data_IF_932338818759
#
_entry.id   IF_932338818759
#
_cell.length_a   1.000
_cell.length_b   1.000
_cell.length_c   1.000
_cell.angle_alpha   90.00
_cell.angle_beta   90.00
_cell.angle_gamma   90.00
#
_symmetry.space_group_name_H-M   'P 1'
#
loop_
_entity.id
_entity.type
_entity.pdbx_description
1 polymer ?
#
# COMPACT_ATOMS: atom_id res chain seq x y z
N UNK A 1 -26.07 -11.27 -16.48
CA UNK A 1 -24.72 -10.95 -16.84
C UNK A 1 -24.17 -9.84 -17.06
N UNK A 2 -25.08 -8.06 -17.27
CA UNK A 2 -24.48 -7.40 -17.34
C UNK A 2 -23.42 -6.68 -15.25
N UNK A 3 -23.85 -7.25 -14.42
CA UNK A 3 -23.05 -7.64 -13.20
C UNK A 3 -22.19 -7.91 -13.04
N UNK A 4 -21.79 -9.04 -13.84
CA UNK A 4 -20.61 -9.64 -13.72
C UNK A 4 -19.90 -9.53 -14.87
N UNK A 5 -19.99 -8.87 -15.98
CA UNK A 5 -18.98 -8.12 -17.00
C UNK A 5 -18.74 -6.66 -16.20
N UNK A 6 -19.34 -6.10 -15.40
CA UNK A 6 -18.99 -5.26 -14.38
C UNK A 6 -18.03 -5.47 -13.48
N UNK A 7 -18.00 -6.09 -12.81
CA UNK A 7 -16.98 -6.72 -11.67
C UNK A 7 -16.02 -6.82 -12.25
N UNK A 8 -16.02 -7.67 -13.90
CA UNK A 8 -14.52 -8.19 -14.53
C UNK A 8 -14.04 -7.12 -14.73
N UNK A 9 -14.48 -6.48 -15.26
CA UNK A 9 -14.01 -5.03 -16.24
C UNK A 9 -13.28 -4.18 -14.78
N UNK A 10 -14.01 -4.06 -14.04
CA UNK A 10 -13.66 -3.04 -13.29
C UNK A 10 -12.16 -3.97 -11.94
N UNK A 11 -12.80 -5.28 -11.92
CA UNK A 11 -11.42 -6.01 -11.10
C UNK A 11 -10.08 -5.96 -12.53
N UNK A 12 -10.26 -6.17 -13.59
CA UNK A 12 -9.28 -6.48 -14.27
C UNK A 12 -8.25 -4.90 -14.76
N UNK A 13 -9.56 -3.65 -14.82
CA UNK A 13 -9.06 -2.41 -14.84
C UNK A 13 -7.96 -2.04 -13.40
N UNK A 14 -8.63 -2.15 -12.32
CA UNK A 14 -7.65 -2.08 -11.25
C UNK A 14 -6.65 -2.28 -11.01
N UNK A 15 -6.43 -4.41 -11.49
CA UNK A 15 -4.96 -4.77 -11.27
C UNK A 15 -4.03 -4.49 -12.71
N UNK A 16 -4.31 -4.13 -13.77
CA UNK A 16 -3.64 -3.41 -14.70
C UNK A 16 -3.32 -2.14 -14.12
N UNK A 17 -4.17 -1.76 -13.86
CA UNK A 17 -3.37 0.18 -13.27
C UNK A 17 -2.53 0.31 -11.99
N UNK A 18 -2.74 -0.94 -11.37
CA UNK A 18 -1.83 -1.01 -10.30
C UNK A 18 -0.42 -1.33 -10.52
N UNK A 19 -0.55 -2.66 -11.44
CA UNK A 19 0.59 -2.81 -11.85
C UNK A 19 1.62 -1.94 -12.89
N UNK A 20 0.79 -1.26 -13.87
CA UNK A 20 1.63 0.09 -14.31
C UNK A 20 2.36 0.60 -13.93
N UNK A 21 1.62 1.58 -12.73
CA UNK A 21 2.17 1.97 -11.90
C UNK A 21 3.42 1.52 -11.03
N UNK A 22 3.31 0.73 -10.56
CA UNK A 22 4.79 -0.08 -9.91
C UNK A 22 5.62 -0.09 -11.28
N UNK A 23 5.19 -0.41 -11.79
CA UNK A 23 6.44 -0.44 -13.36
C UNK A 23 6.60 0.94 -14.09
N UNK A 24 6.06 2.30 -13.63
CA UNK A 24 6.15 3.02 -14.04
C UNK A 24 5.73 3.60 -15.29
N UNK A 25 4.54 2.04 -16.26
CA UNK A 25 4.29 2.25 -17.04
C UNK A 25 2.62 3.10 -17.15
N UNK A 26 2.42 3.41 -18.09
CA UNK A 26 0.61 3.73 -18.65
C UNK A 26 -0.24 2.18 -18.65
N UNK A 27 -0.94 2.21 -18.13
CA UNK A 27 -1.98 1.07 -18.08
C UNK A 27 -2.53 0.80 -19.55
N UNK A 28 -2.79 -0.41 -20.40
CA UNK A 28 -2.97 -0.43 -21.76
C UNK A 28 -4.42 -0.52 -21.85
N UNK A 29 -4.98 -0.81 -20.66
CA UNK A 29 -6.48 -0.62 -20.72
C UNK A 29 -7.49 0.66 -20.76
N UNK A 30 -8.41 1.16 -21.36
CA UNK A 30 -9.13 1.87 -21.54
C UNK A 30 -10.22 1.75 -19.95
N UNK A 31 -10.68 2.84 -19.90
CA UNK A 31 -11.70 3.10 -18.31
C UNK A 31 -12.98 2.22 -18.88
N UNK A 32 -13.25 1.26 -18.08
CA UNK A 32 -14.40 0.60 -17.83
C UNK A 32 -15.77 1.62 -18.57
N UNK A 33 -16.54 1.27 -19.45
CA UNK A 33 -17.54 1.75 -19.87
C UNK A 33 -18.76 2.20 -18.62
N UNK A 34 -19.25 0.94 -17.92
CA UNK A 34 -19.99 0.47 -17.02
C UNK A 34 -19.78 1.42 -15.37
N UNK A 35 -20.78 1.64 -14.98
CA UNK A 35 -20.42 2.56 -13.75
C UNK A 35 -19.95 1.28 -12.73
N UNK A 36 -19.41 1.12 -12.16
CA UNK A 36 -19.07 0.57 -11.01
C UNK A 36 -20.08 0.29 -9.50
N UNK A 37 -21.38 1.03 -9.78
CA UNK A 37 -22.16 1.07 -8.86
C UNK A 37 -23.25 -0.45 -9.83
N UNK A 38 -22.87 -0.78 -11.00
CA UNK A 38 -23.79 -1.75 -11.78
C UNK A 38 -23.19 -3.37 -11.23
N UNK A 39 -22.09 -3.14 -10.45
CA UNK A 39 -21.73 -4.37 -9.91
C UNK A 39 -22.55 -4.71 -8.61
N UNK A 40 -23.58 -3.88 -8.55
CA UNK A 40 -24.80 -4.81 -7.19
C UNK A 40 -24.44 -4.59 -5.72
N UNK A 41 -25.03 -3.99 -4.47
CA UNK A 41 -25.16 -3.50 -3.12
C UNK A 41 -25.07 -4.63 -2.54
N UNK A 42 -24.81 -5.94 -2.70
CA UNK A 42 -24.79 -7.27 -2.01
C UNK A 42 -23.62 -6.61 -1.42
N UNK A 43 -23.44 -6.85 -0.12
CA UNK A 43 -22.36 -7.19 1.00
C UNK A 43 -22.44 -8.55 1.68
N UNK A 44 -21.30 -8.71 2.28
CA UNK A 44 -21.42 -10.04 3.66
C UNK A 44 -20.81 -10.20 4.17
N UNK A 45 -20.94 -10.95 5.54
CA UNK A 45 -19.79 -10.90 6.50
C UNK A 45 -18.89 -11.68 5.92
N UNK A 46 -17.56 -11.06 6.55
CA UNK A 46 -15.91 -11.08 5.81
C UNK A 46 -15.22 -12.09 7.40
N UNK A 47 -15.17 -13.45 7.88
CA UNK A 47 -14.17 -13.92 8.11
C UNK A 47 -13.05 -14.12 7.91
N UNK A 48 -11.54 -14.12 8.86
CA UNK A 48 -10.03 -14.75 7.96
C UNK A 48 -10.43 -16.20 7.43
N UNK A 49 -9.44 -16.19 6.97
CA UNK A 49 -9.16 -17.39 6.10
C UNK A 49 -7.58 -18.02 6.25
N UNK A 50 -7.65 -19.21 6.80
CA UNK A 50 -8.45 -20.10 6.68
C UNK A 50 -9.58 -20.74 7.82
N UNK A 51 -10.79 -20.55 7.73
CA UNK A 51 -11.90 -20.90 8.74
C UNK A 51 -11.33 -22.39 9.28
N UNK A 52 -10.10 -23.15 8.64
CA UNK A 52 -10.41 -24.92 9.54
C UNK A 52 -9.82 -25.04 10.68
N UNK A 53 -8.90 -23.93 11.43
CA UNK A 53 -8.12 -24.18 12.21
C UNK A 53 -8.65 -24.30 13.81
N UNK A 54 -10.09 -24.22 14.06
CA UNK A 54 -10.72 -24.29 14.96
C UNK A 54 -10.46 -22.94 15.92
N UNK A 55 -10.25 -21.70 15.17
CA UNK A 55 -9.86 -20.32 15.88
C UNK A 55 -11.29 -20.28 14.77
N UNK A 56 -12.13 -19.17 15.76
CA UNK A 56 -13.34 -18.67 15.58
C UNK A 56 -13.02 -17.11 15.89
N UNK A 57 -12.88 -16.62 14.68
CA UNK A 57 -12.57 -15.11 14.34
C UNK A 57 -13.95 -14.45 14.25
N UNK A 58 -14.24 -13.15 15.11
CA UNK A 58 -15.52 -12.44 14.83
C UNK A 58 -15.58 -11.98 13.14
N UNK A 59 -17.12 -12.25 12.81
CA UNK A 59 -17.54 -11.72 11.41
C UNK A 59 -17.30 -10.33 11.97
N UNK A 60 -16.72 -9.43 10.24
CA UNK A 60 -16.53 -8.46 10.17
C UNK A 60 -17.59 -7.87 8.76
N UNK A 61 -18.60 -6.91 8.60
CA UNK A 61 -18.83 -6.17 7.42
C UNK A 61 -17.70 -6.28 6.13
N UNK A 62 -17.70 -6.87 5.29
CA UNK A 62 -16.65 -6.78 4.60
C UNK A 62 -16.85 -5.54 3.35
N UNK A 63 -18.32 -4.88 3.49
CA UNK A 63 -17.84 -3.47 3.08
C UNK A 63 -17.60 -3.30 1.24
N UNK A 64 -18.35 -3.99 0.04
CA UNK A 64 -17.84 -4.35 -0.50
C UNK A 64 -18.16 -3.03 -1.56
N UNK A 65 -19.90 -3.08 -1.54
CA UNK A 65 -20.09 -2.07 -2.30
C UNK A 65 -19.45 -0.55 -2.03
N UNK A 66 -18.85 -0.01 -0.88
CA UNK A 66 -18.16 1.06 -0.46
C UNK A 66 -16.77 1.00 -1.02
N UNK A 67 -16.40 -0.32 -1.03
CA UNK A 67 -14.51 -0.71 -1.13
C UNK A 67 -14.32 -0.40 -2.40
N UNK A 68 -15.30 -1.53 -3.37
CA UNK A 68 -14.98 -1.27 -5.07
C UNK A 68 -15.24 0.05 -5.45
N UNK A 69 -16.59 1.03 -5.10
CA UNK A 69 -16.34 2.46 -5.13
C UNK A 69 -15.13 3.57 -4.91
N UNK A 70 -14.42 2.96 -3.59
CA UNK A 70 -13.68 3.61 -3.32
C UNK A 70 -12.09 3.28 -3.95
N UNK A 71 -12.13 2.49 -4.53
CA UNK A 71 -10.98 1.83 -5.26
C UNK A 71 -11.06 1.87 -6.90
N UNK A 72 -12.40 2.18 -7.37
CA UNK A 72 -12.22 2.64 -8.65
C UNK A 72 -12.16 4.39 -8.55
N UNK A 73 -12.73 5.18 -7.66
CA UNK A 73 -12.34 6.37 -7.06
C UNK A 73 -10.03 6.55 -6.98
N UNK A 74 -9.39 5.23 -6.53
CA UNK A 74 -8.40 5.24 -6.54
C UNK A 74 -7.55 4.98 -7.89
N UNK A 75 -8.23 4.14 -8.98
CA UNK A 75 -8.05 4.12 -9.62
C UNK A 75 -8.07 5.04 -10.60
N UNK A 76 -9.01 5.75 -11.00
CA UNK A 76 -8.84 7.28 -11.91
C UNK A 76 -7.65 8.03 -11.19
N UNK A 77 -7.47 8.26 -10.18
CA UNK A 77 -6.76 9.00 -9.96
C UNK A 77 -5.41 8.40 -10.48
N UNK A 78 -5.51 7.64 -9.86
CA UNK A 78 -3.86 6.45 -10.82
C UNK A 78 -3.63 6.89 -12.38
N UNK A 79 -4.71 6.83 -12.76
CA UNK A 79 -4.49 6.82 -14.48
C UNK A 79 -3.74 8.44 -14.68
N UNK A 80 -4.25 9.10 -13.57
CA UNK A 80 -3.54 10.82 -13.87
C UNK A 80 -2.29 10.88 -13.65
N UNK A 81 -1.59 9.84 -12.68
CA UNK A 81 -0.58 9.62 -11.90
C UNK A 81 0.36 8.89 -13.21
N UNK A 82 -0.09 7.84 -14.12
CA UNK A 82 0.47 7.49 -14.96
C UNK A 82 0.50 8.42 -16.22
N UNK A 83 -0.06 9.52 -16.84
CA UNK A 83 -0.35 10.25 -17.61
C UNK A 83 1.45 11.28 -17.26
N UNK A 84 1.36 11.86 -15.43
CA UNK A 84 2.54 12.32 -15.08
C UNK A 84 3.77 11.68 -15.94
N UNK A 85 3.58 10.10 -15.06
CA UNK A 85 5.03 9.28 -15.41
C UNK A 85 5.36 9.68 -16.92
N UNK A 86 4.24 9.26 -17.91
CA UNK A 86 4.68 9.76 -19.56
C UNK A 86 5.09 10.67 -20.04
N UNK A 87 4.62 11.80 -19.37
CA UNK A 87 5.13 13.31 -19.93
C UNK A 87 6.31 13.29 -19.09
N UNK A 88 6.67 12.46 -18.00
CA UNK A 88 8.18 12.27 -17.75
C UNK A 88 8.95 11.77 -18.43
N UNK A 89 8.89 11.03 -18.94
CA UNK A 89 9.01 10.19 -19.96
C UNK A 89 9.49 10.88 -21.33
N UNK A 90 8.77 12.16 -21.62
CA UNK A 90 8.33 12.40 -22.79
C UNK A 90 9.67 13.90 -22.65
N UNK A 91 10.29 13.90 -21.71
CA UNK A 91 10.92 14.79 -21.03
C UNK A 91 10.46 16.03 -20.24
N UNK A 92 9.22 16.11 -19.60
CA UNK A 92 9.01 16.85 -19.32
C UNK A 92 9.74 18.00 -18.22
N UNK A 93 9.75 19.05 -18.15
CA UNK A 93 10.78 19.41 -16.54
C UNK A 93 10.39 19.13 -15.71
N UNK A 94 10.97 19.52 -14.59
CA UNK A 94 10.94 18.70 -12.65
C UNK A 94 9.78 19.81 -12.39
N UNK A 95 9.34 21.17 -12.51
CA UNK A 95 8.79 22.52 -12.53
C UNK A 95 7.04 22.32 -13.25
N UNK A 96 7.04 21.68 -14.41
CA UNK A 96 5.88 21.12 -14.91
C UNK A 96 5.60 19.96 -14.26
N UNK A 97 5.97 18.93 -13.84
CA UNK A 97 5.66 17.88 -13.27
C UNK A 97 5.00 18.03 -11.92
N UNK A 98 5.90 19.09 -10.75
CA UNK A 98 5.95 19.01 -10.15
C UNK A 98 4.75 20.10 -9.44
N UNK A 99 3.84 20.40 -10.55
CA UNK A 99 2.78 21.33 -10.53
C UNK A 99 1.77 21.27 -10.81
N UNK A 100 1.40 19.68 -12.02
CA UNK A 100 0.82 18.83 -12.23
C UNK A 100 0.52 18.71 -11.35
N UNK A 101 1.36 17.64 -10.44
CA UNK A 101 1.16 16.41 -9.16
C UNK A 101 0.30 17.13 -8.32
N UNK A 102 0.05 18.20 -8.32
CA UNK A 102 -0.76 19.31 -6.79
C UNK A 102 -1.97 18.64 -6.83
N UNK A 103 -2.73 18.46 -8.74
CA UNK A 103 -4.00 17.98 -8.65
C UNK A 103 -4.34 16.36 -8.03
N UNK A 104 -3.49 15.75 -8.63
CA UNK A 104 -3.27 14.23 -8.13
C UNK A 104 -3.39 14.20 -6.15
N UNK A 105 -2.30 14.98 -6.09
CA UNK A 105 -1.91 14.97 -4.71
C UNK A 105 -3.27 15.15 -4.17
N UNK A 106 -3.72 16.24 -4.02
CA UNK A 106 -4.89 16.78 -3.28
C UNK A 106 -6.17 15.75 -3.20
N UNK A 107 -6.79 15.27 -4.46
CA UNK A 107 -7.36 14.36 -4.64
C UNK A 107 -7.37 13.05 -3.92
N UNK A 108 -6.26 12.69 -3.58
CA UNK A 108 -5.80 11.56 -2.73
C UNK A 108 -6.07 11.91 -1.73
N UNK A 109 -5.18 13.53 -0.99
CA UNK A 109 -5.19 13.24 0.16
C UNK A 109 -7.22 13.72 0.63
N UNK A 110 -7.77 14.18 0.16
CA UNK A 110 -9.23 14.32 0.06
C UNK A 110 -10.04 12.97 0.39
N UNK A 111 -9.30 12.12 -0.73
CA UNK A 111 -9.66 10.59 -0.29
C UNK A 111 -9.65 10.63 0.89
N UNK A 112 -8.25 10.76 1.51
CA UNK A 112 -8.11 10.06 2.59
C UNK A 112 -8.64 10.63 4.08
N UNK A 113 -9.50 12.14 3.81
CA UNK A 113 -10.49 12.56 4.61
C UNK A 113 -11.81 11.98 5.04
N UNK A 114 -12.16 11.68 3.43
CA UNK A 114 -13.52 11.43 3.21
C UNK A 114 -13.62 9.63 3.87
N UNK A 115 -12.53 8.68 4.02
CA UNK A 115 -12.58 7.19 4.51
C UNK A 115 -11.65 7.61 5.89
N UNK A 116 -12.38 6.46 6.36
CA UNK A 116 -12.53 6.28 7.59
C UNK A 116 -10.62 6.66 8.47
N UNK A 117 -10.12 7.14 9.11
CA UNK A 117 -8.81 7.32 10.01
C UNK A 117 -8.67 6.06 10.54
N UNK A 118 -7.30 6.40 10.81
CA UNK A 118 -6.26 5.57 11.46
C UNK A 118 -7.27 4.66 13.11
N UNK A 119 -7.75 6.39 13.47
CA UNK A 119 -8.32 5.89 14.97
C UNK A 119 -9.35 5.19 14.90
N UNK A 120 -10.61 5.52 13.71
CA UNK A 120 -11.36 4.83 13.47
C UNK A 120 -11.37 3.50 13.12
N UNK A 121 -10.59 3.39 12.12
CA UNK A 121 -10.05 2.09 11.95
C UNK A 121 -9.80 0.96 13.11
N UNK A 122 -9.05 1.15 13.73
CA UNK A 122 -8.59 1.03 14.91
C UNK A 122 -9.76 0.18 15.73
N UNK A 123 -10.69 0.87 15.82
CA UNK A 123 -12.05 0.60 16.92
C UNK A 123 -12.62 -0.19 16.17
N UNK A 124 -12.69 -0.18 14.74
CA UNK A 124 -13.53 -1.12 13.64
C UNK A 124 -13.01 -1.77 12.57
N UNK A 125 -11.55 -2.19 12.94
CA UNK A 125 -10.44 -3.14 11.95
C UNK A 125 -11.44 -3.85 10.92
N UNK A 126 -11.98 -3.36 9.51
CA UNK A 126 -12.10 -4.28 8.49
C UNK A 126 -11.11 -4.23 7.92
N UNK A 127 -10.88 -5.16 7.17
CA UNK A 127 -9.20 -5.41 6.54
C UNK A 127 -9.73 -4.61 5.09
N UNK A 128 -10.83 -5.06 4.30
CA UNK A 128 -11.07 -4.18 2.86
C UNK A 128 -10.78 -2.74 3.26
N UNK A 129 -11.16 -1.84 4.09
CA UNK A 129 -11.04 -0.71 4.26
C UNK A 129 -9.48 -0.18 4.77
N UNK A 130 -9.18 -1.12 5.57
CA UNK A 130 -7.50 -0.96 5.87
C UNK A 130 -6.56 -1.31 4.50
N UNK A 131 -6.84 -2.28 3.53
CA UNK A 131 -5.93 -2.16 1.98
C UNK A 131 -6.74 -0.87 1.38
N UNK A 132 -7.94 -0.87 1.66
CA UNK A 132 -7.95 0.40 0.43
C UNK A 132 -7.29 1.61 1.00
N UNK A 133 -7.15 1.75 2.18
CA UNK A 133 -6.20 3.09 2.61
C UNK A 133 -4.88 2.90 2.03
N UNK A 134 -4.34 1.90 2.54
CA UNK A 134 -2.94 1.11 2.12
C UNK A 134 -2.96 1.89 0.86
N UNK A 135 -3.79 1.20 -0.33
CA UNK A 135 -3.59 1.29 -1.70
C UNK A 135 -3.30 3.15 -1.93
N UNK A 136 -4.17 3.54 -1.33
CA UNK A 136 -3.95 5.25 -1.25
C UNK A 136 -2.95 6.13 -0.84
N UNK A 137 -2.75 5.30 0.12
CA UNK A 137 -1.24 5.77 0.98
C UNK A 137 -0.28 5.42 -0.68
N UNK A 138 0.04 4.27 -0.52
CA UNK A 138 0.66 3.64 -2.01
C UNK A 138 0.60 4.41 -3.04
N UNK A 139 -0.07 4.94 -3.31
CA UNK A 139 -0.71 6.00 -4.90
C UNK A 139 0.20 7.16 -4.37
N UNK A 140 -0.02 7.69 -3.02
CA UNK A 140 0.72 8.83 -2.67
C UNK A 140 2.16 8.82 -3.02
N UNK A 141 2.98 7.73 -1.94
CA UNK A 141 4.40 7.21 -2.30
C UNK A 141 5.00 7.42 -3.97
N UNK A 142 3.70 6.35 -4.77
CA UNK A 142 4.03 6.45 -6.02
C UNK A 142 3.86 7.80 -6.48
N UNK A 143 3.04 8.87 -6.25
CA UNK A 143 3.57 10.06 -7.12
C UNK A 143 4.64 10.78 -6.86
N UNK A 144 5.24 10.69 -5.25
CA UNK A 144 6.29 11.61 -5.14
C UNK A 144 7.42 10.76 -5.74
N UNK A 145 7.33 9.62 -5.84
CA UNK A 145 9.05 8.81 -6.14
C UNK A 145 8.70 8.77 -7.57
N UNK A 146 8.02 8.95 -8.45
CA UNK A 146 7.89 10.02 -9.83
C UNK A 146 8.46 10.89 -10.47
N UNK A 147 8.51 11.95 -8.97
CA UNK A 147 8.84 13.15 -8.87
C UNK A 147 10.53 13.47 -8.22
N UNK A 148 11.17 11.96 -7.89
CA UNK A 148 13.06 12.35 -7.81
C UNK A 148 13.35 12.56 -8.73
N UNK A 149 14.27 13.80 -8.76
CA UNK A 149 15.15 14.50 -9.55
C UNK A 149 16.58 14.72 -9.23
N UNK A 150 17.55 14.31 -9.74
CA UNK A 150 18.74 14.38 -8.94
C UNK A 150 19.40 15.90 -9.02
N UNK A 151 18.55 16.58 -9.48
CA UNK A 151 18.65 18.66 -9.88
C UNK A 151 17.95 19.48 -9.14
N UNK A 152 17.02 18.45 -8.53
CA UNK A 152 16.22 19.83 -7.86
C UNK A 152 16.16 19.55 -6.19
N UNK A 153 17.47 19.38 -5.18
CA UNK A 153 17.41 18.92 -4.01
C UNK A 153 16.47 19.52 -3.37
N UNK A 154 15.71 20.72 -3.12
CA UNK A 154 15.25 20.73 -2.24
C UNK A 154 13.58 20.62 -2.31
N UNK A 155 12.75 20.03 -3.40
CA UNK A 155 11.98 20.03 -3.65
C UNK A 155 11.49 18.47 -3.64
N UNK A 156 12.78 17.59 -4.15
CA UNK A 156 12.79 16.41 -3.53
C UNK A 156 12.96 15.80 -1.89
N UNK A 157 13.80 17.22 -1.38
CA UNK A 157 14.01 16.69 0.31
C UNK A 157 11.96 16.93 0.31
N UNK A 158 11.48 17.86 0.14
CA UNK A 158 10.23 17.91 0.57
C UNK A 158 9.03 16.79 -0.14
N UNK A 159 9.40 16.28 -1.04
CA UNK A 159 8.75 14.89 -1.36
C UNK A 159 9.61 13.76 -0.56
N UNK A 160 10.67 13.60 -0.18
CA UNK A 160 11.04 12.36 0.92
C UNK A 160 9.96 12.94 2.32
N UNK A 161 9.87 13.59 2.66
CA UNK A 161 9.36 14.26 4.10
C UNK A 161 7.71 13.76 3.61
N UNK A 162 7.34 14.01 2.45
CA UNK A 162 5.73 13.35 2.78
C UNK A 162 5.64 11.84 2.77
N UNK A 163 6.51 11.68 1.59
CA UNK A 163 6.94 9.99 1.34
C UNK A 163 7.62 9.34 2.92
N UNK A 164 7.81 9.67 3.41
CA UNK A 164 8.13 9.23 5.15
C UNK A 164 7.44 9.04 6.01
N UNK A 165 6.64 10.38 6.21
CA UNK A 165 5.24 10.34 6.57
C UNK A 165 3.77 9.17 6.82
N UNK A 166 3.97 9.33 4.98
CA UNK A 166 2.86 8.25 4.46
C UNK A 166 3.21 6.49 4.43
N UNK A 167 4.72 6.64 4.67
CA UNK A 167 4.88 5.11 5.13
C UNK A 167 4.61 5.06 6.58
N UNK A 168 4.82 6.22 7.63
CA UNK A 168 5.19 5.70 8.59
C UNK A 168 3.19 5.88 9.22
N UNK A 169 2.16 6.39 8.06
CA UNK A 169 0.64 5.81 8.02
C UNK A 169 0.58 4.77 7.57
N UNK A 170 1.21 4.10 6.31
CA UNK A 170 0.83 2.76 5.87
C UNK A 170 0.97 1.73 7.15
N UNK A 171 2.77 1.91 7.86
CA UNK A 171 3.01 1.00 9.02
C UNK A 171 2.25 1.06 10.35
N UNK A 172 1.25 1.79 10.51
CA UNK A 172 0.50 2.33 11.63
C UNK A 172 -0.91 1.38 10.91
N UNK A 173 -1.70 1.27 9.96
CA UNK A 173 -2.07 0.16 9.20
C UNK A 173 -1.93 -0.88 9.42
N UNK A 174 -0.58 -1.12 9.04
CA UNK A 174 -0.31 -2.87 9.20
C UNK A 174 -0.16 -3.19 10.61
N UNK A 175 0.16 -2.58 11.35
CA UNK A 175 0.14 -2.98 12.85
C UNK A 175 -1.46 -2.91 13.47
N UNK A 176 -2.44 -1.93 12.90
CA UNK A 176 -3.43 -2.22 13.34
C UNK A 176 -4.17 -3.76 12.47
N UNK A 177 -3.60 -4.16 11.35
CA UNK A 177 -4.04 -5.03 10.81
C UNK A 177 -3.31 -6.76 11.59
N UNK A 178 -2.14 -6.51 11.75
CA UNK A 178 -1.38 -7.43 12.57
C UNK A 178 -1.88 -7.88 14.01
N UNK A 179 -2.68 -6.64 14.29
CA UNK A 179 -3.19 -6.75 16.01
C UNK A 179 -4.28 -7.28 16.08
N UNK A 180 -5.03 -7.08 15.10
CA UNK A 180 -6.18 -7.50 14.23
C UNK A 180 -6.56 -9.51 13.84
N UNK A 181 -5.71 -9.27 13.17
CA UNK A 181 -5.56 -10.78 12.29
C UNK A 181 -4.20 -11.39 12.07
N UNK A 182 -3.54 -11.06 12.74
CA UNK A 182 -1.98 -11.92 12.68
C UNK A 182 -1.33 -11.50 11.58
N UNK A 183 0.02 -12.05 11.04
CA UNK A 183 0.64 -12.04 10.30
C UNK A 183 0.41 -13.37 9.04
N UNK A 184 -0.63 -14.16 9.39
CA UNK A 184 -1.16 -15.21 8.50
C UNK A 184 -2.13 -14.66 7.43
N UNK A 185 -2.96 -13.36 7.71
CA UNK A 185 -3.63 -13.33 6.69
C UNK A 185 -3.13 -12.21 6.14
N UNK A 186 -2.47 -12.11 5.79
CA UNK A 186 -1.61 -10.64 5.41
C UNK A 186 -2.29 -11.12 3.77
N UNK A 187 -2.89 -9.29 3.04
CA UNK A 187 -3.23 -9.74 1.52
C UNK A 187 -1.86 -9.54 0.92
N UNK A 188 -1.55 -10.19 -0.54
CA UNK A 188 -0.73 -10.52 -1.27
C UNK A 188 -0.65 -9.03 -1.81
N UNK A 189 -1.64 -8.21 -2.08
CA UNK A 189 -1.56 -7.19 -2.62
C UNK A 189 -1.09 -5.69 -1.85
N UNK A 190 -0.78 -6.13 -1.16
CA UNK A 190 0.52 -5.07 -0.16
C UNK A 190 2.15 -5.17 -0.06
N UNK A 191 2.39 -6.13 -1.23
CA UNK A 191 3.87 -6.49 -1.08
C UNK A 191 4.84 -5.54 -1.57
N UNK A 192 4.59 -4.92 -3.19
CA UNK A 192 5.24 -3.18 -3.07
C UNK A 192 5.08 -3.09 -2.53
N UNK A 193 3.52 -2.11 -1.67
CA UNK A 193 3.82 -1.51 -0.83
C UNK A 193 4.91 -1.75 0.52
N UNK A 194 4.76 -2.59 0.69
CA UNK A 194 6.03 -3.16 1.66
C UNK A 194 7.51 -2.75 1.96
N UNK A 195 7.73 -3.20 0.04
CA UNK A 195 9.19 -3.23 0.08
C UNK A 195 9.36 -1.70 -0.65
N UNK A 196 8.66 -1.02 -1.22
CA UNK A 196 8.58 0.42 -1.48
C UNK A 196 8.94 1.31 -0.09
N UNK A 197 8.12 0.85 1.06
CA UNK A 197 8.08 1.72 2.09
C UNK A 197 9.33 1.14 3.00
N UNK A 198 10.07 0.04 2.82
CA UNK A 198 10.84 -0.41 3.80
C UNK A 198 12.65 0.52 3.11
N UNK A 199 12.69 0.60 1.58
CA UNK A 199 13.45 1.27 1.03
C UNK A 199 13.43 2.98 1.57
N UNK A 200 11.95 3.25 1.72
CA UNK A 200 12.25 4.61 1.65
C UNK A 200 12.78 4.69 2.78
N UNK A 201 12.29 4.25 4.42
CA UNK A 201 12.65 4.11 5.01
C UNK A 201 14.57 3.97 5.53
N UNK A 202 14.92 3.00 4.93
CA UNK A 202 15.74 2.35 5.28
C UNK A 202 16.91 3.72 5.51
N UNK A 203 16.83 4.97 4.72
CA UNK A 203 17.61 6.13 4.73
C UNK A 203 17.18 7.10 6.04
N UNK A 204 16.01 6.74 6.71
CA UNK A 204 15.39 7.71 7.23
C UNK A 204 15.45 6.85 9.21
N UNK A 205 16.17 6.31 9.11
CA UNK A 205 16.06 5.32 10.68
C UNK A 205 16.49 6.15 11.62
N UNK A 206 17.43 7.24 11.52
CA UNK A 206 18.29 7.80 12.68
C UNK A 206 17.07 9.31 12.88
N UNK A 207 16.20 9.69 11.90
CA UNK A 207 15.80 10.98 12.14
C UNK A 207 14.31 10.89 13.07
N UNK A 208 13.65 9.60 13.56
CA UNK A 208 12.60 9.75 14.21
C UNK A 208 12.86 8.34 14.88
N UNK A 209 12.06 8.01 15.87
CA UNK A 209 11.68 6.08 16.47
C UNK A 209 10.20 6.31 16.10
N UNK A 210 9.62 7.11 15.69
CA UNK A 210 8.05 6.22 14.63
C UNK A 210 8.94 6.38 13.59
N UNK A 211 9.97 6.34 12.57
CA UNK A 211 10.56 6.10 11.98
C UNK A 211 11.22 4.69 11.89
N UNK A 212 11.90 4.90 12.76
CA UNK A 212 12.17 3.31 13.15
C UNK A 212 11.38 2.20 13.58
N UNK A 213 10.02 2.83 14.29
CA UNK A 213 8.85 1.56 14.49
C UNK A 213 8.32 1.42 13.28
N UNK A 214 7.71 2.14 12.50
CA UNK A 214 6.91 1.68 11.14
C UNK A 214 8.11 0.90 10.85
N UNK A 215 9.22 1.00 10.67
CA UNK A 215 10.43 0.17 9.42
C UNK A 215 10.78 -1.27 10.13
N UNK A 216 10.52 -1.42 11.82
CA UNK A 216 10.36 -2.83 12.09
C UNK A 216 8.92 -3.41 12.28
N UNK A 217 7.97 -2.40 11.77
CA UNK A 217 6.64 -3.45 11.14
C UNK A 217 6.48 -3.55 9.88
N UNK A 218 7.07 -2.98 9.03
CA UNK A 218 7.25 -3.48 7.58
C UNK A 218 8.29 -4.35 7.49
N UNK A 219 9.27 -4.76 7.99
CA UNK A 219 10.17 -5.98 8.49
C UNK A 219 9.44 -6.87 8.74
N UNK A 220 8.48 -7.10 9.90
CA UNK A 220 7.69 -8.31 9.92
C UNK A 220 6.60 -8.91 9.32
N UNK A 221 6.10 -7.86 8.41
CA UNK A 221 5.42 -8.13 7.07
C UNK A 221 6.10 -8.12 5.77
N UNK A 222 7.56 -7.97 5.62
CA UNK A 222 8.52 -8.16 4.68
C UNK A 222 9.05 -9.90 4.75
N UNK A 223 9.58 -10.08 5.93
CA UNK A 223 9.65 -11.28 6.63
C UNK A 223 8.55 -12.41 6.72
N UNK A 224 7.33 -11.96 7.14
CA UNK A 224 6.47 -12.71 6.50
C UNK A 224 6.06 -13.24 5.05
N UNK A 225 6.48 -12.43 4.41
CA UNK A 225 6.01 -12.26 3.13
C UNK A 225 7.10 -13.26 2.01
N UNK A 226 8.19 -12.76 3.05
CA UNK A 226 9.64 -13.60 2.30
C UNK A 226 9.56 -14.97 1.76
N UNK A 227 8.53 -15.55 2.47
CA UNK A 227 8.30 -17.12 2.59
C UNK A 227 8.12 -17.57 1.19
N UNK A 228 6.96 -16.95 0.70
CA UNK A 228 5.95 -16.79 -0.44
C UNK A 228 6.25 -16.05 -1.38
N UNK A 229 7.49 -15.21 -1.34
CA UNK A 229 7.69 -14.01 -2.52
C UNK A 229 9.03 -13.65 -2.67
N UNK A 230 9.63 -14.28 -3.10
CA UNK A 230 11.02 -14.27 -3.45
C UNK A 230 11.99 -12.99 -3.62
N UNK A 231 11.19 -11.96 -4.31
CA UNK A 231 11.38 -10.23 -4.17
C UNK A 231 11.44 -9.92 -3.22
N UNK A 232 10.27 -10.14 -2.22
CA UNK A 232 10.65 -9.86 -0.67
C UNK A 232 11.56 -10.07 0.59
N UNK A 233 12.09 -11.46 -0.12
CA UNK A 233 12.93 -12.03 0.47
C UNK A 233 14.44 -10.95 0.08
N UNK A 234 14.56 -10.76 -1.15
CA UNK A 234 15.85 -10.06 -1.58
C UNK A 234 15.89 -8.65 -1.38
N UNK A 235 14.37 -8.37 -1.10
CA UNK A 235 14.51 -6.34 -0.87
C UNK A 235 14.32 -6.39 0.82
N UNK A 236 13.98 -7.64 1.81
CA UNK A 236 14.30 -7.29 3.24
C UNK A 236 15.86 -7.57 3.61
N UNK A 237 16.80 -8.44 2.45
CA UNK A 237 17.77 -8.50 2.74
C UNK A 237 19.07 -7.24 1.97
N UNK A 238 18.23 -6.85 1.32
CA UNK A 238 19.12 -5.33 1.07
C UNK A 238 19.02 -4.66 1.96
N UNK A 239 17.59 -4.22 2.52
CA UNK A 239 17.52 -2.93 3.53
C UNK A 239 18.27 -3.48 4.95
N UNK A 240 18.03 -4.74 5.14
CA UNK A 240 18.73 -5.94 6.12
C UNK A 240 20.21 -5.19 6.22
N UNK A 241 20.87 -5.69 5.45
CA UNK A 241 22.58 -5.42 5.24
C UNK A 241 22.72 -3.61 5.43
N UNK A 242 21.74 -2.75 4.85
CA UNK A 242 22.03 -1.35 5.20
C UNK A 242 21.25 -1.15 6.27
N UNK A 243 20.94 -1.50 7.05
CA UNK A 243 20.49 -1.48 8.41
C UNK A 243 20.71 -2.02 9.60
N UNK A 244 21.66 -3.10 9.51
CA UNK A 244 22.78 -3.35 10.51
C UNK A 244 23.38 -2.51 11.27
N UNK A 245 23.62 -1.60 10.79
CA UNK A 245 24.35 -0.32 11.19
C UNK A 245 23.20 0.75 12.12
N UNK A 246 22.44 0.80 12.78
CA UNK A 246 21.03 0.84 13.23
C UNK A 246 20.57 0.74 14.52
N UNK A 247 21.11 -0.54 15.05
CA UNK A 247 20.89 -0.62 16.62
C UNK A 247 20.34 -1.65 17.25
N UNK A 248 20.55 -2.28 18.28
CA UNK A 248 19.84 -3.95 18.69
C UNK A 248 18.04 -4.27 17.81
N UNK A 249 17.32 -3.34 18.40
CA UNK A 249 15.87 -3.29 18.36
C UNK A 249 15.35 -3.90 16.78
N UNK A 250 16.30 -2.85 15.88
CA UNK A 250 16.28 -3.22 14.34
C UNK A 250 16.56 -4.97 13.98
N UNK A 251 17.96 -4.71 14.72
CA UNK A 251 18.78 -6.72 14.32
C UNK A 251 17.49 -7.42 15.59
N UNK A 252 16.98 -7.21 16.30
CA UNK A 252 16.14 -8.18 17.00
C UNK A 252 14.78 -8.55 15.62
N UNK A 253 14.33 -7.87 15.38
CA UNK A 253 13.59 -8.10 14.40
C UNK A 253 13.63 -8.90 13.48
N UNK A 254 15.44 -8.98 12.76
CA UNK A 254 15.94 -9.91 11.77
C UNK A 254 16.05 -11.36 12.76
N UNK A 255 16.65 -11.16 14.37
CA UNK A 255 17.44 -12.05 14.99
C UNK A 255 16.58 -13.32 15.80
N UNK A 256 15.10 -12.40 15.54
CA UNK A 256 13.81 -13.04 16.64
C UNK A 256 12.66 -13.68 15.78
N UNK A 257 13.20 -14.74 15.34
CA UNK A 257 11.50 -16.00 14.70
C UNK A 257 10.84 -16.46 15.93
N UNK A 258 10.55 -15.23 17.34
CA UNK A 258 9.85 -16.09 18.22
C UNK A 258 8.52 -16.24 17.39
N UNK A 259 7.98 -17.63 17.58
CA UNK A 259 7.03 -18.50 17.37
C UNK A 259 6.86 -18.89 15.37
N UNK A 260 8.09 -19.06 15.06
CA UNK A 260 7.61 -19.84 13.18
C UNK A 260 7.53 -21.25 13.61
N UNK A 261 8.16 -22.05 14.54
CA UNK A 261 7.97 -23.58 14.83
C UNK A 261 7.03 -23.78 15.15
N UNK A 262 5.85 -23.53 15.01
CA UNK A 262 4.56 -24.36 15.89
C UNK A 262 4.04 -24.81 14.86
N UNK A 263 3.97 -24.69 13.57
CA UNK A 263 3.36 -25.23 11.98
C UNK A 263 4.40 -25.57 11.04
N UNK A 264 4.58 -26.77 11.01
CA UNK A 264 4.55 -27.70 10.08
C UNK A 264 3.47 -28.11 10.12
N UNK A 265 2.89 -28.83 8.34
CA UNK A 265 1.58 -29.52 8.42
C UNK A 265 1.59 -30.64 9.83
#
# INVERSE_FOLDING_TARGET
MERVRTITAWAVFNMSTQMSIELQKIAPLAYPTSDVKLCGNEDFDWTPYPRSNSITYDKKPALLPEVREGLAEVARILVDIQKLVSEKTKGATFEDLWSKAHGPFNRLKDWLQRWPGVPEIQRNSVPQVLLLRIKCLQAIIYLFEMLKDPHEPRLVRQARLYQVKFVEEMAHCLCIHRQSYGLKHIPSQIVDAIQTGLRILAYQLEESDQSRQAFAELCRFGIALSRRFKQTADAVHEVGKNALHLGPEVVAVFDDPEQWRGLEP
#
